data_IF_091402558797
#
_entry.id   IF_091402558797
#
_cell.length_a   1.000
_cell.length_b   1.000
_cell.length_c   1.000
_cell.angle_alpha   90.00
_cell.angle_beta   90.00
_cell.angle_gamma   90.00
#
_symmetry.space_group_name_H-M   'P 1'
#
loop_
_entity.id
_entity.type
_entity.pdbx_description
1 polymer ?
#
# COMPACT_ATOMS: atom_id res chain seq x y z
N UNK A 1 -20.12 17.30 -1.25
CA UNK A 1 -19.86 15.61 -1.18
C UNK A 1 -18.98 15.07 -2.20
N UNK A 2 -19.12 15.40 -4.18
CA UNK A 2 -18.63 14.58 -4.43
C UNK A 2 -16.91 14.53 -4.39
N UNK A 3 -16.37 15.43 -3.84
CA UNK A 3 -14.90 15.00 -3.61
C UNK A 3 -14.30 13.85 -2.83
N UNK A 4 -15.00 13.79 -1.65
CA UNK A 4 -14.87 12.45 -0.35
C UNK A 4 -14.74 11.38 -1.74
N UNK A 5 -15.65 10.87 -2.34
CA UNK A 5 -15.67 9.56 -2.89
C UNK A 5 -14.78 9.55 -3.55
N UNK A 6 -14.49 10.44 -4.68
CA UNK A 6 -13.22 10.62 -5.97
C UNK A 6 -11.93 10.48 -5.16
N UNK A 7 -11.86 10.58 -4.05
CA UNK A 7 -10.15 10.51 -3.63
C UNK A 7 -10.37 8.69 -2.61
N UNK A 8 -11.41 7.98 -2.82
CA UNK A 8 -11.43 7.04 -2.22
C UNK A 8 -11.20 5.94 -3.37
N UNK A 9 -12.02 6.01 -4.74
CA UNK A 9 -12.13 5.77 -5.85
C UNK A 9 -10.68 5.53 -6.12
N UNK A 10 -9.99 6.84 -6.29
CA UNK A 10 -8.94 7.48 -7.27
C UNK A 10 -7.88 6.62 -6.43
N UNK A 11 -7.84 6.01 -4.78
CA UNK A 11 -6.63 5.46 -3.64
C UNK A 11 -7.39 4.29 -4.61
N UNK A 12 -8.15 3.23 -4.86
CA UNK A 12 -8.76 1.86 -5.32
C UNK A 12 -7.91 1.92 -6.62
N UNK A 13 -8.10 2.86 -7.38
CA UNK A 13 -7.31 2.43 -8.80
C UNK A 13 -5.87 2.87 -8.69
N UNK A 14 -5.52 3.43 -8.14
CA UNK A 14 -4.43 3.41 -8.33
C UNK A 14 -3.45 2.37 -7.36
N UNK A 15 -3.93 1.77 -6.06
CA UNK A 15 -4.23 0.82 -5.49
C UNK A 15 -3.94 -0.59 -6.62
N UNK A 16 -5.00 -0.45 -7.37
CA UNK A 16 -5.15 -1.99 -8.42
C UNK A 16 -3.53 -1.93 -9.09
N UNK A 17 -3.75 -0.16 -9.85
CA UNK A 17 -2.31 -0.33 -10.85
C UNK A 17 -0.67 -0.16 -10.30
N UNK A 18 -0.57 -0.48 -8.38
CA UNK A 18 0.60 -0.64 -7.86
C UNK A 18 0.87 -2.20 -7.99
N UNK A 19 -0.69 -2.67 -7.93
CA UNK A 19 -0.45 -4.37 -8.18
C UNK A 19 0.23 -4.93 -9.30
N UNK A 20 -0.51 -4.15 -10.41
CA UNK A 20 0.24 -3.98 -12.14
C UNK A 20 1.88 -4.02 -12.04
N UNK A 21 1.86 -2.90 -11.14
CA UNK A 21 3.80 -2.65 -11.29
C UNK A 21 4.37 -3.88 -10.19
N UNK A 22 4.01 -4.19 -9.43
CA UNK A 22 4.73 -5.07 -8.29
C UNK A 22 4.92 -6.49 -9.27
N UNK A 23 3.44 -7.00 -10.13
CA UNK A 23 3.24 -8.29 -10.90
C UNK A 23 4.73 -7.55 -11.58
N UNK A 24 4.72 -6.75 -12.69
CA UNK A 24 5.41 -6.48 -14.15
C UNK A 24 7.15 -6.17 -13.59
N UNK A 25 7.32 -5.52 -12.56
CA UNK A 25 8.40 -5.92 -11.83
C UNK A 25 9.23 -7.21 -11.34
N UNK A 26 8.32 -7.63 -10.76
CA UNK A 26 8.60 -9.20 -10.41
C UNK A 26 9.14 -9.91 -11.82
N UNK A 27 8.27 -9.90 -12.46
CA UNK A 27 8.60 -10.51 -14.07
C UNK A 27 9.50 -10.09 -14.50
N UNK A 28 10.00 -8.98 -14.74
CA UNK A 28 10.57 -8.08 -15.56
C UNK A 28 12.43 -9.21 -14.79
N UNK A 29 12.20 -8.76 -13.59
CA UNK A 29 13.79 -9.20 -12.61
C UNK A 29 13.75 -10.13 -12.66
N UNK A 30 12.69 -11.64 -12.44
CA UNK A 30 12.52 -12.78 -13.05
C UNK A 30 13.45 -13.31 -14.18
N UNK A 31 13.14 -12.53 -15.45
CA UNK A 31 13.80 -12.79 -16.55
C UNK A 31 15.07 -12.06 -16.95
N UNK A 32 15.38 -10.96 -16.01
CA UNK A 32 16.62 -10.22 -16.06
C UNK A 32 17.60 -11.30 -15.34
N UNK A 33 17.43 -11.42 -13.97
CA UNK A 33 18.28 -12.64 -12.85
C UNK A 33 17.52 -13.19 -12.49
N UNK A 34 17.53 -14.62 -13.60
CA UNK A 34 17.02 -15.92 -13.03
C UNK A 34 17.39 -16.65 -11.93
N UNK A 35 18.91 -15.83 -11.85
CA UNK A 35 19.42 -16.79 -10.46
C UNK A 35 19.10 -15.79 -8.84
N UNK A 36 18.54 -14.77 -9.27
CA UNK A 36 18.08 -13.97 -7.83
C UNK A 36 17.06 -14.88 -6.70
N UNK A 37 17.45 -15.04 -5.79
CA UNK A 37 16.67 -15.14 -4.42
C UNK A 37 15.25 -14.32 -4.99
N UNK A 38 14.20 -15.71 -4.93
CA UNK A 38 12.82 -14.98 -4.78
C UNK A 38 12.48 -14.02 -3.45
N UNK A 39 12.95 -14.36 -2.36
CA UNK A 39 12.87 -12.95 -1.42
C UNK A 39 13.31 -11.67 -1.87
N UNK A 40 14.41 -11.81 -2.40
CA UNK A 40 14.59 -10.49 -3.23
C UNK A 40 14.01 -10.22 -4.53
N UNK A 41 13.49 -10.64 -5.38
CA UNK A 41 12.99 -10.45 -6.21
C UNK A 41 11.72 -9.62 -5.90
N UNK A 42 10.94 -10.59 -4.99
CA UNK A 42 9.79 -9.93 -4.26
C UNK A 42 9.44 -8.48 -3.62
N UNK A 43 11.06 -8.30 -2.88
CA UNK A 43 11.04 -7.38 -2.31
C UNK A 43 11.56 -5.86 -2.81
N UNK A 44 12.14 -6.69 -4.14
CA UNK A 44 12.49 -5.41 -5.09
C UNK A 44 11.18 -5.02 -5.88
N UNK A 45 10.56 -5.65 -6.45
CA UNK A 45 9.28 -5.47 -6.63
C UNK A 45 7.92 -4.60 -6.02
N UNK A 46 8.19 -5.12 -4.93
CA UNK A 46 7.17 -4.55 -4.03
C UNK A 46 7.68 -3.02 -3.33
N UNK A 47 9.15 -3.00 -3.38
CA UNK A 47 9.93 -1.59 -2.96
C UNK A 47 9.03 -0.06 -4.01
N UNK A 48 9.49 -1.12 -5.15
CA UNK A 48 9.36 -0.24 -7.05
C UNK A 48 7.97 0.14 -6.46
N UNK A 49 6.84 -0.94 -6.10
CA UNK A 49 5.30 -0.72 -6.52
C UNK A 49 4.79 0.10 -5.34
N UNK A 50 5.38 0.18 -4.44
CA UNK A 50 5.12 1.40 -2.87
C UNK A 50 5.54 2.49 -3.65
N UNK A 51 7.15 2.89 -4.41
CA UNK A 51 7.41 4.14 -4.21
C UNK A 51 6.02 4.68 -5.82
N UNK A 52 6.09 3.93 -6.38
CA UNK A 52 5.03 4.19 -7.48
C UNK A 52 4.07 4.86 -6.77
N UNK A 53 3.10 4.23 -5.88
CA UNK A 53 2.00 4.07 -5.23
C UNK A 53 1.71 5.51 -4.10
N UNK A 54 3.10 5.72 -3.78
CA UNK A 54 3.40 6.91 -3.40
C UNK A 54 3.09 8.40 -4.05
N UNK A 55 4.11 8.38 -5.17
CA UNK A 55 3.90 9.24 -6.28
C UNK A 55 2.80 9.57 -6.52
N UNK A 56 1.82 8.82 -6.99
CA UNK A 56 0.68 8.67 -8.09
C UNK A 56 -0.35 8.99 -6.71
N UNK A 57 -0.67 8.61 -5.04
CA UNK A 57 -1.71 8.98 -4.31
C UNK A 57 -1.17 10.69 -4.30
N UNK A 58 0.46 10.59 -3.51
CA UNK A 58 0.53 11.97 -3.30
C UNK A 58 0.18 13.06 -4.56
N UNK A 59 0.51 13.05 -5.73
CA UNK A 59 0.09 14.01 -6.85
C UNK A 59 -1.44 14.04 -7.19
N UNK A 60 -2.60 12.80 -7.53
CA UNK A 60 -3.66 12.58 -8.08
C UNK A 60 -4.82 12.63 -6.86
N UNK A 61 -4.64 12.08 -5.45
CA UNK A 61 -5.48 11.75 -4.61
C UNK A 61 -5.21 12.92 -3.87
N UNK A 62 -4.21 13.13 -3.48
CA UNK A 62 -4.16 14.00 -1.96
C UNK A 62 -3.54 15.57 -2.44
N UNK A 63 -3.21 16.21 -3.36
CA UNK A 63 -2.69 16.93 -3.84
C UNK A 63 -1.75 17.90 -3.05
N UNK A 64 -1.05 16.95 -2.10
CA UNK A 64 0.16 17.32 -1.36
C UNK A 64 0.88 18.59 -1.49
N UNK A 65 0.54 19.99 -0.82
CA UNK A 65 1.62 21.47 -0.90
C UNK A 65 3.03 21.24 -0.36
N UNK A 66 3.21 19.60 0.02
CA UNK A 66 4.65 19.81 0.60
C UNK A 66 5.77 20.61 -0.47
N UNK A 67 6.47 21.12 -0.30
CA UNK A 67 7.37 22.19 -1.18
C UNK A 67 9.15 22.39 -1.18
N UNK A 68 9.43 20.88 0.51
CA UNK A 68 11.08 20.83 0.86
C UNK A 68 10.91 19.52 0.82
N UNK A 69 12.35 19.05 0.02
CA UNK A 69 12.91 17.84 0.29
C UNK A 69 12.87 17.12 1.25
N UNK A 70 12.81 17.40 2.34
CA UNK A 70 12.93 16.84 3.70
C UNK A 70 11.49 16.42 3.85
N UNK A 71 10.63 17.05 3.43
CA UNK A 71 8.64 16.43 3.61
C UNK A 71 8.41 15.57 2.77
N UNK A 72 8.87 15.57 1.79
CA UNK A 72 9.05 14.69 0.72
C UNK A 72 9.43 13.03 1.14
N UNK A 73 10.51 12.96 1.75
CA UNK A 73 11.42 11.97 2.37
C UNK A 73 10.20 11.40 3.56
N UNK A 74 9.99 12.46 4.25
CA UNK A 74 8.87 11.65 5.66
C UNK A 74 8.04 11.48 5.12
N UNK A 75 6.70 11.89 4.23
CA UNK A 75 5.45 11.87 3.99
C UNK A 75 5.96 10.22 3.29
N UNK A 76 7.48 10.08 2.21
CA UNK A 76 7.47 9.04 1.95
C UNK A 76 8.08 7.71 3.12
N UNK A 77 9.00 7.74 3.71
CA UNK A 77 8.75 6.82 4.85
C UNK A 77 7.67 6.73 5.54
N UNK A 78 6.92 7.39 6.20
CA UNK A 78 5.43 7.27 6.66
C UNK A 78 4.58 6.24 5.75
N UNK A 79 4.30 6.84 4.65
CA UNK A 79 3.80 5.97 3.50
C UNK A 79 4.36 4.69 3.61
N UNK A 80 5.32 4.46 3.43
CA UNK A 80 5.97 2.85 3.54
C UNK A 80 6.31 2.15 4.51
N UNK A 81 6.50 2.76 5.94
CA UNK A 81 5.99 2.27 7.26
C UNK A 81 4.13 1.72 7.32
N UNK A 82 3.22 2.55 6.81
CA UNK A 82 1.97 2.32 6.56
C UNK A 82 2.07 0.72 5.86
N UNK A 83 2.31 0.58 4.76
CA UNK A 83 2.46 -0.97 3.94
C UNK A 83 2.95 -1.71 4.82
N UNK A 84 4.59 -1.55 5.40
CA UNK A 84 4.65 -2.59 6.24
C UNK A 84 3.98 -2.77 7.37
N UNK A 85 3.12 -1.93 7.76
CA UNK A 85 2.68 -1.83 9.48
C UNK A 85 1.19 -2.86 8.79
N UNK A 86 0.76 -2.91 7.72
CA UNK A 86 -0.81 -2.82 6.84
C UNK A 86 -0.35 -4.70 6.62
N UNK A 87 1.00 -4.76 6.17
CA UNK A 87 1.14 -6.43 6.06
C UNK A 87 1.40 -7.26 7.44
N UNK A 88 1.90 -6.53 8.37
CA UNK A 88 1.69 -7.07 9.58
C UNK A 88 0.67 -7.05 9.99
N UNK A 89 -0.32 -6.02 10.18
CA UNK A 89 -1.62 -6.06 10.59
C UNK A 89 -2.38 -7.48 9.74
N UNK A 90 -2.07 -7.96 8.30
CA UNK A 90 -2.99 -8.86 7.61
C UNK A 90 -2.61 -10.02 8.20
N UNK A 91 -0.66 -10.45 8.73
CA UNK A 91 -0.81 -11.62 9.20
C UNK A 91 -1.05 -11.82 10.67
N UNK A 92 -1.24 -10.84 11.48
CA UNK A 92 -1.56 -10.89 12.93
C UNK A 92 -3.68 -11.85 12.57
N UNK A 93 -4.25 -10.69 11.44
CA UNK A 93 -5.74 -11.09 11.15
C UNK A 93 -5.42 -12.57 10.53
N UNK A 94 -4.72 -12.98 9.94
CA UNK A 94 -4.89 -14.31 9.47
C UNK A 94 -4.23 -15.23 10.45
N UNK A 95 -3.46 -14.99 10.90
CA UNK A 95 -3.46 -16.15 12.40
C UNK A 95 -3.91 -16.36 13.42
N UNK A 96 -4.74 -15.16 13.93
CA UNK A 96 -5.91 -15.08 15.07
C UNK A 96 -7.06 -16.05 13.77
N UNK A 97 -6.83 -15.16 13.16
CA UNK A 97 -8.37 -16.19 12.54
C UNK A 97 -8.58 -17.48 12.73
N UNK A 98 -7.18 -18.20 11.53
CA UNK A 98 -7.30 -19.24 11.24
C UNK A 98 -7.65 -19.98 12.62
N UNK A 99 -6.99 -19.53 13.94
CA UNK A 99 -7.17 -20.39 15.11
C UNK A 99 -8.26 -20.40 15.41
N UNK A 100 -9.08 -19.40 15.52
CA UNK A 100 -10.66 -19.45 15.61
C UNK A 100 -11.79 -19.96 14.59
N UNK A 101 -11.68 -20.07 13.24
CA UNK A 101 -12.66 -20.49 12.13
C UNK A 101 -11.97 -21.62 11.42
N UNK A 102 -11.00 -22.23 11.52
CA UNK A 102 -10.30 -23.26 10.92
C UNK A 102 -9.80 -23.01 9.51
N UNK A 103 -8.76 -23.52 9.41
CA UNK A 103 -8.04 -23.72 7.83
C UNK A 103 -9.04 -23.95 6.65
N UNK A 104 -10.06 -23.96 7.00
CA UNK A 104 -11.06 -24.52 5.25
C UNK A 104 -11.82 -23.33 5.03
N UNK A 105 -11.34 -22.26 5.60
CA UNK A 105 -12.50 -21.09 5.39
C UNK A 105 -11.09 -19.68 4.83
N UNK A 106 -9.74 -20.42 4.94
CA UNK A 106 -8.45 -19.31 4.67
C UNK A 106 -8.90 -18.42 3.48
N UNK A 107 -9.82 -18.92 2.82
CA UNK A 107 -10.26 -17.65 1.65
C UNK A 107 -10.82 -16.34 1.70
N UNK A 108 -12.04 -16.98 2.40
CA UNK A 108 -13.06 -15.80 3.15
C UNK A 108 -11.79 -14.62 4.82
N UNK A 109 -11.28 -16.16 5.17
CA UNK A 109 -10.49 -14.68 6.13
C UNK A 109 -9.79 -13.98 5.15
N UNK A 110 -8.70 -14.30 4.34
CA UNK A 110 -7.72 -13.73 3.66
C UNK A 110 -8.70 -12.69 3.01
N UNK A 111 -9.84 -12.99 2.34
CA UNK A 111 -9.94 -11.31 1.59
C UNK A 111 -11.00 -10.55 2.92
N UNK A 112 -11.31 -10.67 4.00
CA UNK A 112 -11.61 -10.48 4.54
C UNK A 112 -10.29 -9.35 5.74
N UNK A 113 -9.26 -10.07 5.77
CA UNK A 113 -8.18 -9.37 5.51
C UNK A 113 -7.54 -8.22 5.39
N UNK A 114 -7.43 -8.72 3.90
CA UNK A 114 -7.36 -7.66 2.71
C UNK A 114 -8.48 -6.52 2.70
N UNK A 115 -9.49 -6.64 2.63
CA UNK A 115 -10.83 -5.37 3.18
C UNK A 115 -10.14 -4.48 4.89
N UNK A 116 -9.99 -5.34 5.32
CA UNK A 116 -9.43 -4.39 6.77
C UNK A 116 -8.16 -3.51 6.70
N UNK A 117 -7.11 -3.92 5.87
CA UNK A 117 -6.15 -3.47 4.92
C UNK A 117 -5.95 -2.24 4.09
N UNK A 118 -7.07 -2.73 2.83
CA UNK A 118 -7.07 -1.42 2.49
C UNK A 118 -7.67 -0.18 3.29
N UNK A 119 -8.55 -0.42 4.32
CA UNK A 119 -9.75 0.43 5.00
C UNK A 119 -8.18 1.33 5.79
N UNK A 120 -7.43 0.07 6.40
CA UNK A 120 -6.46 1.11 7.35
C UNK A 120 -5.56 1.65 6.53
N UNK A 121 -5.03 1.12 5.21
CA UNK A 121 -3.74 1.65 4.47
C UNK A 121 -4.70 3.30 3.65
N UNK A 122 -5.69 3.38 3.63
CA UNK A 122 -6.67 4.79 3.42
C UNK A 122 -6.35 5.54 4.61
N UNK A 123 -7.54 5.62 5.80
CA UNK A 123 -7.00 6.20 7.24
C UNK A 123 -5.53 6.36 7.36
N UNK A 124 -4.31 5.78 7.16
CA UNK A 124 -2.90 5.39 7.67
C UNK A 124 -2.57 6.95 6.73
N UNK A 125 -2.80 6.58 4.74
CA UNK A 125 -2.38 7.89 4.08
C UNK A 125 -3.05 9.07 4.45
N UNK A 126 -4.25 8.88 4.90
CA UNK A 126 -5.34 10.22 5.01
C UNK A 126 -4.83 11.15 6.13
N UNK A 127 -4.81 10.59 7.59
CA UNK A 127 -4.04 10.64 8.75
C UNK A 127 -3.52 10.82 9.47
N UNK A 128 -2.18 10.53 8.46
CA UNK A 128 -0.39 10.47 9.38
C UNK A 128 0.14 10.77 8.16
N UNK A 129 0.04 10.43 6.98
CA UNK A 129 0.57 11.20 5.78
C UNK A 129 0.66 12.03 5.02
N UNK A 130 -0.44 12.47 4.82
CA UNK A 130 -1.40 13.49 4.05
C UNK A 130 -2.40 14.61 5.57
N UNK A 131 -1.38 14.52 6.63
CA UNK A 131 -2.15 15.39 7.71
C UNK A 131 -2.00 16.64 7.11
N UNK A 132 -3.62 16.88 6.99
CA UNK A 132 -4.18 18.37 6.07
C UNK A 132 -3.15 19.12 6.86
N UNK A 133 -2.28 19.57 6.05
CA UNK A 133 -1.89 21.53 6.04
C UNK A 133 -3.26 22.08 5.91
N UNK A 134 -4.32 22.38 6.33
CA UNK A 134 -5.11 22.76 6.78
C UNK A 134 -5.02 24.47 7.26
N UNK A 135 -4.82 25.14 5.85
CA UNK A 135 -4.55 26.35 5.94
C UNK A 135 -4.74 26.98 7.21
N UNK A 136 -3.92 28.08 7.31
CA UNK A 136 -3.96 28.79 8.80
C UNK A 136 -4.95 29.63 8.02
#
# INVERSE_FOLDING_TARGET
MWNKYKQVIAYLFWGVLTTVIDIAVALVLYHLLPTMDVFWNTLIAWVASVLFAYFTNRKWVFESKANTVKEYITEMISFFLGRVASLILEEIILMIGVSIISENNFDLLKIFAQLVVIIFNYFWSKLVVFVNHKEK
#
